data_IF_174331200355
#
_entry.id   IF_174331200355
#
_cell.length_a   1.000
_cell.length_b   1.000
_cell.length_c   1.000
_cell.angle_alpha   90.00
_cell.angle_beta   90.00
_cell.angle_gamma   90.00
#
_symmetry.space_group_name_H-M   'P 1'
#
loop_
_entity.id
_entity.type
_entity.pdbx_description
1 polymer ?
#
# COMPACT_ATOMS: atom_id res chain seq x y z
N UNK A 1 17.80 -68.38 11.71
CA UNK A 1 18.32 -66.74 11.75
C UNK A 1 18.53 -65.70 11.03
N UNK A 2 19.40 -65.62 10.17
CA UNK A 2 19.63 -65.01 9.09
C UNK A 2 18.46 -64.75 8.14
N UNK A 3 18.12 -66.20 7.42
CA UNK A 3 17.09 -66.42 6.02
C UNK A 3 15.92 -65.22 6.68
N UNK A 4 15.44 -65.22 7.74
CA UNK A 4 14.13 -64.77 8.35
C UNK A 4 14.18 -63.28 8.60
N UNK A 5 15.44 -63.09 9.27
CA UNK A 5 15.67 -61.70 8.98
C UNK A 5 15.41 -61.03 7.55
N UNK A 6 16.10 -62.05 6.86
CA UNK A 6 15.98 -61.02 5.36
C UNK A 6 14.90 -60.90 4.54
N UNK A 7 14.33 -62.19 5.12
CA UNK A 7 12.56 -61.81 4.38
C UNK A 7 11.51 -60.92 4.88
N UNK A 8 11.75 -60.37 6.55
CA UNK A 8 11.40 -59.62 7.01
C UNK A 8 11.46 -58.41 6.37
N UNK A 9 12.76 -57.67 6.03
CA UNK A 9 13.22 -56.75 5.73
C UNK A 9 13.03 -56.13 4.12
N UNK A 10 12.78 -57.80 3.40
CA UNK A 10 12.57 -56.94 2.16
C UNK A 10 10.86 -57.18 1.68
N UNK A 11 10.14 -58.04 2.67
CA UNK A 11 8.79 -57.52 2.74
C UNK A 11 8.52 -56.05 3.16
N UNK A 12 9.21 -55.39 4.06
CA UNK A 12 8.94 -54.08 4.59
C UNK A 12 9.27 -53.30 3.25
N UNK A 13 10.22 -53.36 2.84
CA UNK A 13 10.93 -52.66 1.53
C UNK A 13 9.82 -52.51 1.04
N UNK A 14 8.89 -53.47 0.07
CA UNK A 14 8.00 -53.93 -0.82
C UNK A 14 6.63 -53.14 -0.44
N UNK A 15 6.42 -53.21 1.08
CA UNK A 15 5.15 -52.98 1.44
C UNK A 15 5.23 -50.71 1.25
N UNK A 16 6.66 -50.40 1.77
CA UNK A 16 6.78 -49.49 1.87
C UNK A 16 6.83 -48.26 0.40
N UNK A 17 6.96 -49.61 -0.60
CA UNK A 17 6.86 -48.57 -2.11
C UNK A 17 5.76 -48.92 -2.41
N UNK A 18 4.89 -50.04 -2.01
CA UNK A 18 3.34 -50.08 -2.73
C UNK A 18 2.55 -48.78 -1.77
N UNK A 19 2.84 -48.72 -0.81
CA UNK A 19 2.41 -47.60 0.42
C UNK A 19 2.71 -45.83 -0.37
N UNK A 20 4.04 -45.88 -1.12
CA UNK A 20 4.12 -45.07 -1.48
C UNK A 20 3.55 -44.68 -3.36
N UNK A 21 3.32 -45.53 -3.74
CA UNK A 21 3.34 -45.95 -5.23
C UNK A 21 1.47 -45.92 -5.04
N UNK A 22 0.62 -46.41 -4.11
CA UNK A 22 -0.51 -45.68 -4.10
C UNK A 22 -1.01 -44.29 -3.54
N UNK A 23 -0.03 -43.89 -2.52
CA UNK A 23 0.25 -42.46 -2.39
C UNK A 23 0.20 -41.65 -3.52
N UNK A 24 0.93 -41.97 -4.44
CA UNK A 24 1.24 -40.83 -5.80
C UNK A 24 0.08 -41.05 -6.23
N UNK A 25 -0.84 -42.17 -6.80
CA UNK A 25 -1.52 -42.61 -7.09
C UNK A 25 -2.86 -41.80 -7.13
N UNK A 26 -3.05 -41.93 -5.19
CA UNK A 26 -4.05 -40.96 -5.08
C UNK A 26 -3.83 -39.65 -4.93
N UNK A 27 -2.81 -39.22 -5.34
CA UNK A 27 -2.86 -37.78 -5.31
C UNK A 27 -2.62 -37.08 -7.26
N UNK A 28 -2.34 -38.12 -8.13
CA UNK A 28 -2.19 -37.96 -9.13
C UNK A 28 -4.18 -38.00 -9.39
N UNK A 29 -4.83 -38.73 -9.06
CA UNK A 29 -6.43 -39.24 -9.24
C UNK A 29 -7.24 -38.07 -8.95
N UNK A 30 -6.66 -37.90 -7.32
CA UNK A 30 -7.92 -36.80 -6.50
C UNK A 30 -7.66 -35.39 -7.22
N UNK A 31 -6.26 -35.26 -7.47
CA UNK A 31 -5.98 -34.01 -7.93
C UNK A 31 -4.99 -33.66 -8.75
N UNK A 32 -5.32 -34.37 -10.63
CA UNK A 32 -4.66 -34.22 -11.84
C UNK A 32 -4.16 -32.96 -11.48
N UNK A 33 -5.16 -31.64 -11.51
CA UNK A 33 -4.52 -30.23 -11.82
C UNK A 33 -3.34 -29.60 -11.02
N UNK A 34 -3.39 -30.53 -9.49
CA UNK A 34 -1.85 -30.47 -8.76
C UNK A 34 -0.35 -30.62 -9.62
N UNK A 35 -0.86 -31.23 -10.87
CA UNK A 35 0.57 -31.91 -11.64
C UNK A 35 0.66 -30.93 -12.98
N UNK A 36 -0.77 -30.63 -13.74
CA UNK A 36 -0.83 -30.11 -14.96
C UNK A 36 -0.53 -28.37 -15.09
N UNK A 37 -1.18 -28.02 -14.00
CA UNK A 37 -0.73 -26.05 -14.34
C UNK A 37 -0.33 -25.70 -12.66
N UNK A 38 -0.69 -26.28 -11.81
CA UNK A 38 0.31 -26.11 -10.66
C UNK A 38 1.61 -25.93 -10.55
N UNK A 39 2.49 -26.78 -11.44
CA UNK A 39 3.93 -26.66 -10.96
C UNK A 39 4.55 -25.26 -11.64
N UNK A 40 3.88 -24.65 -12.52
CA UNK A 40 4.17 -23.55 -13.42
C UNK A 40 3.87 -22.04 -12.94
N UNK A 41 2.76 -22.08 -11.62
CA UNK A 41 2.41 -21.20 -11.30
C UNK A 41 2.63 -20.93 -10.01
N UNK A 42 3.17 -19.49 -9.36
CA UNK A 42 3.17 -19.07 -8.33
C UNK A 42 2.10 -19.51 -7.33
N UNK A 43 2.37 -20.41 -5.98
CA UNK A 43 1.45 -20.32 -4.81
C UNK A 43 1.28 -19.14 -3.87
N UNK A 44 0.21 -18.76 -3.77
CA UNK A 44 -0.13 -18.33 -2.77
C UNK A 44 -0.93 -18.42 -1.78
N UNK A 45 -0.35 -19.20 -0.21
CA UNK A 45 -1.50 -20.05 -0.14
C UNK A 45 -2.05 -18.87 1.54
N UNK A 46 -2.97 -18.19 1.31
CA UNK A 46 -3.83 -17.52 2.04
C UNK A 46 -4.78 -18.23 3.61
N UNK A 47 -4.17 -18.13 4.74
CA UNK A 47 -4.83 -18.35 5.96
C UNK A 47 -5.68 -17.30 6.62
N UNK A 48 -6.71 -17.70 6.91
CA UNK A 48 -8.27 -16.85 7.51
C UNK A 48 -8.23 -17.10 8.82
N UNK A 49 -7.44 -15.96 9.61
CA UNK A 49 -7.62 -16.26 10.99
C UNK A 49 -8.45 -15.31 11.82
N UNK A 50 -9.54 -15.69 12.70
CA UNK A 50 -9.93 -15.15 13.52
C UNK A 50 -10.10 -15.48 14.96
N UNK A 51 -9.37 -14.57 15.84
CA UNK A 51 -9.54 -14.84 17.43
C UNK A 51 -8.20 -15.93 17.22
N UNK A 52 -7.27 -15.79 16.44
CA UNK A 52 -6.17 -17.14 17.07
C UNK A 52 -7.13 -18.25 16.36
N UNK A 53 -8.22 -18.27 15.59
CA UNK A 53 -8.25 -20.10 14.93
C UNK A 53 -8.36 -19.62 13.57
N UNK A 54 -8.60 -20.38 12.66
CA UNK A 54 -8.63 -20.61 10.90
C UNK A 54 -10.42 -20.97 11.43
N UNK A 55 -10.79 -20.23 10.63
CA UNK A 55 -12.49 -19.56 10.34
C UNK A 55 -12.67 -20.26 8.65
N UNK A 56 -13.90 -20.58 8.57
CA UNK A 56 -14.28 -20.73 6.87
C UNK A 56 -14.39 -19.28 6.36
N UNK A 57 -13.72 -19.37 5.40
CA UNK A 57 -13.80 -17.77 4.51
C UNK A 57 -14.17 -17.82 2.73
N UNK A 58 -14.96 -16.87 2.32
CA UNK A 58 -14.75 -16.58 0.94
C UNK A 58 -13.55 -15.61 0.59
N UNK A 59 -13.02 -15.99 -0.13
CA UNK A 59 -11.36 -15.16 -0.46
C UNK A 59 -11.48 -14.74 -1.89
N UNK A 60 -11.62 -12.93 -1.82
CA UNK A 60 -11.62 -12.22 -3.22
C UNK A 60 -10.29 -12.25 -3.70
N UNK A 61 -9.43 -12.06 -4.67
CA UNK A 61 -8.09 -11.41 -5.30
C UNK A 61 -7.86 -10.54 -6.03
N UNK A 62 -7.62 -9.51 -5.88
CA UNK A 62 -7.13 -8.16 -6.77
C UNK A 62 -5.82 -8.01 -7.08
N UNK A 63 -5.19 -7.92 -8.26
CA UNK A 63 -3.88 -7.63 -8.75
C UNK A 63 -3.75 -6.81 -9.42
N UNK A 64 -2.73 -5.54 -8.92
CA UNK A 64 -2.24 -4.18 -9.33
C UNK A 64 -1.82 -4.14 -11.08
N UNK A 65 -1.89 -3.81 -11.66
CA UNK A 65 -1.70 -3.46 -13.15
C UNK A 65 -1.47 -2.03 -13.36
N UNK A 66 -0.68 -1.82 -14.10
CA UNK A 66 -0.53 -0.24 -14.44
C UNK A 66 -2.05 1.02 -14.84
N UNK A 67 -3.53 -0.14 -15.78
CA UNK A 67 -4.28 0.47 -15.54
C UNK A 67 -5.36 0.98 -13.99
N UNK A 68 -4.87 0.04 -13.05
CA UNK A 68 -5.74 -0.22 -11.74
C UNK A 68 -5.81 -1.72 -11.19
N UNK A 69 -6.98 -1.78 -10.53
CA UNK A 69 -6.61 -3.28 -9.84
C UNK A 69 -7.78 -3.84 -10.60
N UNK A 70 -6.95 -5.34 -11.33
CA UNK A 70 -7.48 -6.66 -11.81
C UNK A 70 -8.64 -7.52 -11.13
N UNK A 71 -9.90 -8.27 -11.34
CA UNK A 71 -9.66 -9.60 -10.64
C UNK A 71 -9.06 -10.50 -10.66
N UNK A 72 -8.22 -11.11 -9.95
CA UNK A 72 -7.86 -12.39 -9.73
C UNK A 72 -8.52 -13.81 -9.51
N UNK A 73 -9.71 -13.64 -8.84
CA UNK A 73 -10.37 -15.11 -8.73
C UNK A 73 -11.67 -14.68 -7.04
N UNK A 74 -12.16 -15.78 -6.89
CA UNK A 74 -12.90 -16.05 -5.73
C UNK A 74 -12.76 -17.47 -5.38
N UNK A 75 -11.85 -18.04 -4.03
CA UNK A 75 -11.22 -18.72 -3.69
C UNK A 75 -12.21 -19.26 -2.21
N UNK A 76 -12.85 -20.41 -2.28
CA UNK A 76 -13.86 -21.12 -1.18
C UNK A 76 -12.53 -21.51 -0.06
N UNK A 77 -12.58 -21.08 1.15
CA UNK A 77 -11.72 -21.24 2.19
C UNK A 77 -12.05 -22.37 3.27
N UNK A 78 -13.02 -23.33 3.21
CA UNK A 78 -13.67 -23.81 3.98
C UNK A 78 -13.30 -24.47 5.51
N UNK A 79 -12.05 -24.64 5.63
CA UNK A 79 -11.19 -24.37 6.62
C UNK A 79 -10.11 -23.55 7.12
N UNK A 80 -10.64 -22.51 6.87
CA UNK A 80 -9.93 -21.32 6.82
C UNK A 80 -8.29 -21.35 5.91
N UNK A 81 -8.54 -22.00 5.10
CA UNK A 81 -7.39 -22.32 3.88
C UNK A 81 -7.77 -21.77 2.22
N UNK A 82 -7.01 -21.08 1.89
CA UNK A 82 -7.22 -20.66 0.25
C UNK A 82 -5.66 -20.74 0.31
N UNK A 83 -6.04 -21.67 -1.65
CA UNK A 83 -4.85 -22.13 -2.46
C UNK A 83 -4.85 -20.96 -3.69
N UNK A 84 -4.29 -20.49 -3.75
CA UNK A 84 -4.63 -19.17 -5.07
C UNK A 84 -2.97 -19.89 -5.94
N UNK A 85 -3.86 -20.00 -6.97
CA UNK A 85 -2.71 -20.38 -8.18
C UNK A 85 -2.57 -19.01 -9.43
N UNK A 86 -1.22 -18.14 -9.13
CA UNK A 86 -0.76 -16.98 -9.79
C UNK A 86 -0.35 -17.62 -10.90
N UNK A 87 -0.93 -16.93 -12.21
CA UNK A 87 -0.23 -16.43 -13.37
C UNK A 87 0.42 -15.40 -13.69
N UNK A 88 1.56 -15.07 -13.62
CA UNK A 88 2.52 -13.72 -13.00
C UNK A 88 2.85 -13.20 -14.45
N UNK A 89 2.22 -14.24 -15.41
CA UNK A 89 3.68 -13.61 -17.10
C UNK A 89 2.64 -12.78 -17.08
N UNK A 90 1.44 -12.78 -17.74
CA UNK A 90 1.23 -11.17 -18.86
C UNK A 90 0.52 -10.10 -17.41
N UNK A 91 1.15 -10.23 -16.02
CA UNK A 91 0.94 -9.45 -15.20
C UNK A 91 2.56 -8.61 -15.22
N UNK A 92 2.94 -9.38 -15.43
CA UNK A 92 4.91 -8.84 -15.24
C UNK A 92 5.13 -8.39 -16.93
N UNK A 93 4.19 -8.85 -18.16
CA UNK A 93 4.72 -8.03 -19.12
C UNK A 93 4.17 -6.89 -18.99
N UNK A 94 2.73 -6.19 -18.52
CA UNK A 94 1.54 -4.76 -18.57
C UNK A 94 2.66 -4.19 -18.04
N UNK A 95 3.56 -4.68 -16.79
CA UNK A 95 4.43 -3.79 -16.21
C UNK A 95 5.53 -3.28 -16.99
N UNK A 96 6.51 -4.43 -17.54
CA UNK A 96 7.60 -4.27 -18.23
C UNK A 96 7.29 -3.27 -19.53
N UNK A 97 5.94 -3.66 -20.40
CA UNK A 97 5.37 -2.47 -21.24
C UNK A 97 5.24 -1.08 -20.73
N UNK A 98 4.68 -0.94 -19.46
CA UNK A 98 4.52 0.32 -18.60
C UNK A 98 5.39 1.09 -18.59
N UNK A 99 6.68 0.37 -18.13
CA UNK A 99 7.96 0.80 -17.44
C UNK A 99 8.39 1.30 -18.97
N UNK A 100 8.68 0.78 -20.13
CA UNK A 100 9.22 1.16 -21.50
C UNK A 100 8.49 2.69 -21.88
N UNK A 101 7.33 2.65 -21.52
CA UNK A 101 6.06 3.63 -21.83
C UNK A 101 6.28 4.91 -21.58
N UNK A 102 6.39 5.10 -19.91
CA UNK A 102 5.97 5.89 -19.27
C UNK A 102 6.90 5.92 -17.88
N UNK A 103 7.76 5.27 -17.99
CA UNK A 103 9.03 4.81 -16.97
C UNK A 103 8.76 4.52 -15.15
N UNK A 104 7.12 4.13 -15.45
CA UNK A 104 7.17 3.38 -14.08
C UNK A 104 6.92 2.07 -13.83
N UNK A 105 7.54 1.73 -12.83
CA UNK A 105 7.02 0.55 -12.21
C UNK A 105 6.78 -0.15 -11.11
N UNK A 106 6.13 -0.87 -10.65
CA UNK A 106 5.41 -1.09 -9.46
C UNK A 106 6.03 -2.55 -8.80
N UNK A 107 6.50 -3.28 -7.58
CA UNK A 107 6.03 -4.39 -7.53
C UNK A 107 4.56 -5.31 -7.35
N UNK A 108 5.07 -6.31 -7.48
CA UNK A 108 3.74 -7.11 -7.73
C UNK A 108 3.18 -6.95 -6.23
N UNK A 109 1.94 -6.77 -6.52
CA UNK A 109 0.73 -6.76 -5.38
C UNK A 109 -0.15 -6.90 -5.50
N UNK A 110 -0.91 -8.03 -4.73
CA UNK A 110 -2.14 -8.57 -4.42
C UNK A 110 -3.14 -7.94 -3.28
N UNK A 111 -3.86 -7.46 -3.59
CA UNK A 111 -5.04 -7.07 -2.62
C UNK A 111 -6.01 -8.75 -2.17
N UNK A 112 -6.13 -8.89 -1.13
CA UNK A 112 -7.02 -9.84 -0.55
C UNK A 112 -8.53 -9.81 0.53
N UNK A 113 -9.10 -9.86 -0.24
CA UNK A 113 -10.09 -9.35 0.96
C UNK A 113 -10.98 -10.81 1.28
N UNK A 114 -10.99 -11.01 2.24
CA UNK A 114 -11.84 -12.08 3.12
C UNK A 114 -12.97 -11.88 3.80
N UNK A 115 -14.10 -12.48 3.28
CA UNK A 115 -15.38 -12.57 3.99
C UNK A 115 -15.72 -13.53 4.87
N UNK A 116 -16.02 -13.66 6.14
CA UNK A 116 -16.42 -15.22 6.72
C UNK A 116 -17.96 -15.23 7.25
N UNK A 117 -18.00 -16.50 7.96
CA UNK A 117 -19.72 -16.45 7.69
C UNK A 117 -20.11 -16.27 9.24
N UNK A 118 -19.27 -15.66 10.52
CA UNK A 118 -19.87 -14.82 11.44
C UNK A 118 -19.96 -13.40 10.91
N UNK A 119 -19.85 -13.05 9.61
CA UNK A 119 -20.22 -11.53 9.26
C UNK A 119 -19.16 -10.56 10.10
N UNK A 120 -17.70 -11.07 9.37
CA UNK A 120 -16.92 -10.30 9.38
C UNK A 120 -16.04 -10.29 7.77
N UNK A 121 -15.51 -9.05 7.37
CA UNK A 121 -14.44 -8.79 6.60
C UNK A 121 -13.14 -8.41 7.01
N UNK A 122 -11.94 -8.15 6.28
CA UNK A 122 -11.00 -7.91 5.89
C UNK A 122 -10.20 -7.80 4.73
N UNK A 123 -9.58 -7.05 4.44
CA UNK A 123 -8.62 -6.56 3.55
C UNK A 123 -7.23 -6.62 3.71
N UNK A 124 -6.08 -7.13 2.99
CA UNK A 124 -4.92 -7.50 2.97
C UNK A 124 -4.52 -7.08 1.68
N UNK A 125 -3.27 -6.19 1.34
CA UNK A 125 -2.24 -6.35 0.71
C UNK A 125 -1.27 -7.13 0.52
N UNK A 126 -0.29 -7.40 -0.55
CA UNK A 126 0.54 -8.16 -0.44
C UNK A 126 1.21 -8.14 -1.44
N UNK A 127 2.41 -7.01 -0.77
CA UNK A 127 3.43 -6.72 -1.63
C UNK A 127 4.54 -7.43 -1.77
N UNK A 128 4.94 -8.33 -3.16
CA UNK A 128 5.85 -8.82 -3.48
C UNK A 128 6.94 -8.38 -4.17
N UNK A 129 8.50 -8.79 -4.28
CA UNK A 129 9.03 -8.80 -5.70
C UNK A 129 8.92 -9.76 -6.39
N UNK A 130 9.30 -8.68 -7.78
CA UNK A 130 8.97 -9.98 -9.03
C UNK A 130 10.05 -11.08 -8.84
N UNK A 131 11.65 -11.33 -8.11
CA UNK A 131 12.16 -12.17 -8.26
C UNK A 131 11.20 -13.39 -7.45
N UNK A 132 10.46 -13.19 -6.12
CA UNK A 132 9.87 -14.01 -5.49
C UNK A 132 8.49 -14.67 -6.30
N UNK A 133 8.26 -14.12 -7.17
CA UNK A 133 7.46 -15.13 -8.51
C UNK A 133 7.79 -15.93 -9.41
N UNK A 134 8.14 -16.87 -8.55
CA UNK A 134 8.28 -18.25 -9.46
C UNK A 134 7.58 -19.67 -9.49
N UNK A 135 7.41 -20.23 -10.49
CA UNK A 135 6.72 -21.73 -10.27
C UNK A 135 7.22 -22.23 -9.18
N UNK A 136 5.88 -22.69 -8.80
CA UNK A 136 5.88 -23.68 -7.40
C UNK A 136 6.53 -24.69 -7.66
N UNK A 137 6.91 -24.90 -8.82
CA UNK A 137 8.20 -26.56 -8.87
C UNK A 137 9.70 -26.01 -8.40
N UNK A 138 9.45 -24.77 -8.90
CA UNK A 138 10.84 -23.99 -8.47
C UNK A 138 10.95 -22.55 -7.14
N UNK A 139 10.23 -23.77 -6.12
CA UNK A 139 9.67 -22.92 -4.83
C UNK A 139 8.87 -21.56 -4.50
N UNK A 140 8.44 -21.33 -5.71
CA UNK A 140 7.46 -19.84 -5.76
C UNK A 140 6.38 -20.31 -4.81
N UNK A 141 6.23 -20.01 -3.67
CA UNK A 141 5.46 -19.95 -2.87
C UNK A 141 5.50 -18.68 -1.59
N UNK A 142 4.46 -18.06 -1.15
CA UNK A 142 3.82 -17.23 0.17
C UNK A 142 2.93 -17.82 0.85
N UNK A 143 2.38 -17.86 2.05
CA UNK A 143 1.94 -17.79 2.73
C UNK A 143 1.90 -16.41 3.81
N UNK A 144 0.25 -16.28 3.81
CA UNK A 144 -0.01 -15.04 4.63
C UNK A 144 -0.97 -15.55 5.36
N UNK A 145 -1.40 -14.35 6.23
CA UNK A 145 -2.79 -14.28 7.33
C UNK A 145 -3.53 -12.99 6.97
N UNK A 146 -4.50 -13.25 6.64
CA UNK A 146 -5.40 -12.10 6.61
C UNK A 146 -6.48 -12.59 8.46
N UNK A 147 -6.71 -11.39 8.72
CA UNK A 147 -7.35 -11.61 9.84
C UNK A 147 -8.80 -10.61 9.49
N UNK A 148 -9.66 -11.01 9.46
CA UNK A 148 -10.97 -9.94 8.86
C UNK A 148 -11.30 -9.69 10.65
N UNK A 149 -11.52 -8.27 10.81
CA UNK A 149 -11.33 -7.22 11.76
C UNK A 149 -13.08 -6.45 11.71
N UNK A 150 -13.19 -6.15 10.28
CA UNK A 150 -14.35 -5.03 10.07
C UNK A 150 -15.94 -6.09 10.16
N UNK A 151 -16.76 -6.00 11.05
CA UNK A 151 -17.70 -6.48 11.33
C UNK A 151 -18.74 -5.94 10.31
N UNK A 152 -19.27 -6.73 9.69
CA UNK A 152 -20.25 -6.57 8.58
C UNK A 152 -21.72 -6.52 9.24
N UNK A 153 -22.21 -5.05 9.63
CA UNK A 153 -23.23 -4.74 10.30
C UNK A 153 -24.41 -4.82 9.50
N UNK A 154 -24.04 -4.39 7.84
CA UNK A 154 -24.99 -4.82 7.01
C UNK A 154 -24.84 -5.29 5.87
N UNK A 155 -25.76 -5.93 4.87
CA UNK A 155 -25.15 -7.10 3.53
C UNK A 155 -25.79 -8.65 4.16
N UNK A 156 -25.78 -9.48 3.22
CA UNK A 156 -26.46 -10.76 3.32
C UNK A 156 -25.21 -12.10 4.02
N UNK A 157 -25.52 -12.73 5.26
CA UNK A 157 -24.59 -14.11 5.81
C UNK A 157 -24.04 -14.56 3.98
N UNK A 158 -23.00 -15.12 4.03
CA UNK A 158 -22.06 -16.08 3.58
C UNK A 158 -22.17 -17.01 3.80
N UNK A 159 -22.25 -18.19 2.95
CA UNK A 159 -22.31 -19.64 3.39
C UNK A 159 -21.18 -20.20 2.55
N UNK A 160 -20.23 -21.12 3.13
CA UNK A 160 -19.30 -21.53 2.33
C UNK A 160 -19.57 -23.12 2.38
N UNK A 161 -19.49 -22.98 1.27
CA UNK A 161 -19.97 -24.85 1.05
C UNK A 161 -18.31 -25.58 0.34
N UNK A 162 -18.03 -26.76 0.71
CA UNK A 162 -17.19 -27.50 0.09
C UNK A 162 -17.54 -27.91 -1.53
N UNK A 163 -16.71 -27.72 -2.23
CA UNK A 163 -17.04 -27.65 -3.50
C UNK A 163 -17.86 -26.55 -4.31
N UNK A 164 -17.90 -25.29 -3.95
CA UNK A 164 -17.85 -24.19 -4.54
C UNK A 164 -17.44 -23.46 -5.54
N UNK A 165 -17.59 -23.71 -6.14
CA UNK A 165 -16.95 -22.51 -7.69
C UNK A 165 -15.52 -21.86 -7.13
N UNK A 166 -14.21 -22.16 -7.46
CA UNK A 166 -12.86 -21.69 -7.03
C UNK A 166 -12.12 -21.43 -8.76
N UNK A 167 -12.06 -20.77 -8.74
CA UNK A 167 -11.48 -20.31 -10.09
C UNK A 167 -11.42 -18.76 -10.44
N UNK A 168 -11.23 -18.51 -11.46
CA UNK A 168 -11.26 -16.86 -12.40
C UNK A 168 -12.51 -16.49 -12.53
N UNK A 169 -13.50 -17.14 -12.61
CA UNK A 169 -14.62 -16.82 -13.57
C UNK A 169 -15.48 -16.24 -12.78
N UNK A 170 -15.12 -16.42 -11.40
CA UNK A 170 -15.96 -15.49 -10.23
C UNK A 170 -15.09 -14.56 -9.37
N UNK A 171 -15.27 -13.28 -9.44
CA UNK A 171 -14.48 -12.32 -9.55
C UNK A 171 -15.52 -11.39 -9.32
N UNK A 172 -14.48 -10.39 -8.04
CA UNK A 172 -15.19 -9.21 -7.91
C UNK A 172 -15.14 -8.16 -9.00
N UNK A 173 -16.88 -7.14 -9.18
CA UNK A 173 -16.50 -6.77 -10.16
C UNK A 173 -16.20 -5.12 -10.14
N UNK A 174 -15.86 -4.90 -10.96
CA UNK A 174 -15.08 -3.19 -10.85
C UNK A 174 -16.48 -2.69 -11.36
N UNK A 175 -17.20 -2.00 -10.73
CA UNK A 175 -18.38 -0.81 -11.25
C UNK A 175 -18.18 0.24 -11.54
N UNK A 176 -16.89 0.78 -10.74
CA UNK A 176 -16.51 2.17 -11.26
C UNK A 176 -15.41 2.61 -11.06
N UNK A 177 -14.63 3.52 -11.77
CA UNK A 177 -12.93 4.02 -11.81
C UNK A 177 -12.96 5.01 -12.10
N UNK A 178 -12.26 6.07 -11.50
CA UNK A 178 -11.86 7.39 -11.49
C UNK A 178 -10.42 7.44 -11.18
N UNK A 179 -10.26 8.71 -12.03
CA UNK A 179 -8.45 8.82 -11.96
C UNK A 179 -8.38 10.53 -11.97
N UNK A 180 -7.63 11.50 -11.09
CA UNK A 180 -7.74 12.54 -11.11
C UNK A 180 -6.26 13.03 -11.26
N UNK A 181 -5.36 13.69 -11.47
CA UNK A 181 -4.05 14.69 -11.49
C UNK A 181 -4.31 16.05 -11.24
N UNK A 182 -3.18 15.97 -10.06
CA UNK A 182 -2.98 16.95 -8.84
C UNK A 182 -1.58 17.60 -8.45
N UNK A 183 -1.78 18.67 -8.27
CA UNK A 183 -0.24 19.24 -7.65
C UNK A 183 0.03 19.36 -5.93
N UNK A 184 0.43 18.54 -5.49
CA UNK A 184 0.56 18.21 -3.85
C UNK A 184 1.97 19.19 -3.20
N UNK A 185 1.71 19.34 -2.57
CA UNK A 185 2.54 20.05 -1.63
C UNK A 185 3.53 19.00 -0.73
N UNK A 186 4.48 18.66 -1.17
CA UNK A 186 5.45 17.55 -0.28
C UNK A 186 6.04 18.48 1.21
N UNK A 187 6.51 19.36 0.93
CA UNK A 187 7.70 20.13 1.53
C UNK A 187 7.43 21.68 2.11
N UNK A 188 7.15 22.59 3.14
CA UNK A 188 7.15 24.17 3.35
C UNK A 188 8.20 24.40 4.54
N UNK A 189 8.89 25.94 4.51
CA UNK A 189 9.57 26.88 4.96
C UNK A 189 8.80 27.56 4.84
N UNK A 190 8.67 28.23 6.31
CA UNK A 190 8.22 29.70 6.56
C UNK A 190 8.98 30.27 7.55
N UNK A 191 9.41 31.15 7.29
CA UNK A 191 10.26 32.23 8.14
C UNK A 191 9.45 33.78 8.69
N UNK A 192 9.30 33.55 9.95
CA UNK A 192 8.47 34.27 10.75
C UNK A 192 9.30 36.29 9.87
N UNK A 193 8.43 36.74 9.36
CA UNK A 193 9.15 38.62 9.02
C UNK A 193 9.69 39.46 9.68
N UNK A 194 9.08 39.19 11.41
CA UNK A 194 9.71 39.70 12.56
C UNK A 194 11.01 39.48 12.95
N UNK A 195 11.66 38.31 12.31
CA UNK A 195 13.12 38.12 12.77
C UNK A 195 13.53 39.08 11.52
N UNK A 196 13.36 39.59 10.78
CA UNK A 196 14.29 40.62 10.00
C UNK A 196 14.89 40.02 8.66
N UNK A 197 16.43 40.20 8.70
CA UNK A 197 17.32 40.18 8.08
C UNK A 197 17.59 37.97 8.32
N UNK A 198 17.58 37.53 7.69
CA UNK A 198 17.87 36.05 7.16
C UNK A 198 17.13 35.27 5.64
N UNK A 199 16.81 34.09 6.17
CA UNK A 199 16.21 33.13 5.15
C UNK A 199 16.16 31.67 6.11
N UNK A 200 15.37 31.07 5.40
CA UNK A 200 14.78 29.62 5.41
C UNK A 200 14.90 29.00 4.21
N UNK A 201 15.81 28.11 3.56
CA UNK A 201 15.99 27.68 2.71
C UNK A 201 15.65 25.52 2.95
N UNK A 202 14.60 24.89 1.58
CA UNK A 202 14.67 23.37 1.59
C UNK A 202 15.05 23.18 0.62
N UNK A 203 15.56 22.28 0.26
CA UNK A 203 15.80 21.78 -0.89
C UNK A 203 15.36 20.00 -0.83
N UNK A 204 15.04 19.80 -1.97
CA UNK A 204 13.91 18.05 -2.00
C UNK A 204 14.09 17.67 -3.22
N UNK A 205 15.07 16.48 -3.22
CA UNK A 205 14.95 15.34 -4.34
C UNK A 205 14.63 14.36 -4.71
N UNK A 206 14.63 13.92 -6.01
CA UNK A 206 13.84 11.98 -5.89
C UNK A 206 14.97 11.49 -6.66
N UNK A 207 15.63 10.13 -6.22
CA UNK A 207 16.80 9.23 -6.87
C UNK A 207 15.55 8.10 -7.79
N UNK A 208 16.02 8.63 -9.14
CA UNK A 208 14.99 7.36 -10.04
C UNK A 208 15.75 5.77 -9.60
N UNK A 209 14.67 5.31 -10.44
CA UNK A 209 14.70 3.68 -9.97
C UNK A 209 14.14 3.67 -8.56
N UNK A 210 13.72 4.17 -7.49
CA UNK A 210 13.41 3.84 -5.86
C UNK A 210 12.15 4.11 -6.01
N UNK A 211 11.84 2.93 -5.44
CA UNK A 211 10.41 2.86 -5.03
C UNK A 211 9.46 3.44 -3.63
N UNK A 212 8.29 4.04 -3.90
CA UNK A 212 8.11 4.85 -2.99
C UNK A 212 6.69 4.10 -2.37
N UNK A 213 6.61 3.71 -0.91
CA UNK A 213 5.24 3.07 -0.68
C UNK A 213 4.25 3.88 -0.41
N UNK A 214 3.13 3.28 -0.66
CA UNK A 214 1.88 4.05 -0.97
C UNK A 214 0.80 3.01 -0.13
N UNK A 215 0.22 4.31 0.58
CA UNK A 215 -1.28 3.32 1.44
C UNK A 215 -1.85 3.54 0.14
N UNK A 216 -3.25 2.38 1.02
CA UNK A 216 -4.52 2.23 0.14
C UNK A 216 -5.80 2.49 1.40
N UNK A 217 -6.20 3.56 1.12
CA UNK A 217 -7.45 3.92 1.63
C UNK A 217 -8.56 3.20 1.19
N UNK A 218 -9.13 2.66 2.22
CA UNK A 218 -10.53 1.50 1.54
C UNK A 218 -11.77 1.41 2.63
N UNK A 219 -13.09 0.94 2.16
CA UNK A 219 -13.97 1.44 3.02
C UNK A 219 -15.13 0.13 2.25
N UNK A 220 -15.76 -0.57 3.63
CA UNK A 220 -16.62 -1.54 3.03
C UNK A 220 -17.71 -0.61 3.57
N UNK A 221 -18.95 -1.01 2.44
CA UNK A 221 -20.33 -0.26 2.49
C UNK A 221 -21.13 -1.17 3.86
N UNK A 222 -20.99 -2.36 3.94
CA UNK A 222 -21.09 -3.28 5.17
C UNK A 222 -21.00 -2.51 7.18
N UNK A 223 -19.63 -1.99 6.39
CA UNK A 223 -18.64 -1.60 7.65
C UNK A 223 -19.32 -0.28 8.44
N UNK A 224 -18.58 0.61 9.31
CA UNK A 224 -19.31 1.69 9.55
C UNK A 224 -17.69 2.85 9.90
N UNK A 225 -16.50 2.52 9.06
CA UNK A 225 -15.51 3.42 9.26
C UNK A 225 -14.54 3.09 7.54
N UNK A 226 -13.49 3.97 7.63
CA UNK A 226 -12.72 3.80 6.44
C UNK A 226 -11.35 2.93 7.54
N UNK A 227 -10.56 2.36 6.60
CA UNK A 227 -9.72 1.59 7.27
C UNK A 227 -8.02 1.89 5.97
N UNK A 228 -7.18 1.88 6.58
CA UNK A 228 -5.94 2.64 5.67
C UNK A 228 -5.25 1.01 5.73
N UNK A 229 -4.59 0.19 4.74
CA UNK A 229 -3.63 -0.42 4.60
C UNK A 229 -2.64 0.74 3.82
N UNK A 230 -1.77 0.57 5.05
CA UNK A 230 -0.46 0.83 4.89
C UNK A 230 0.92 0.23 3.93
N UNK A 231 1.87 0.69 3.56
CA UNK A 231 2.30 0.04 2.09
C UNK A 231 1.80 -0.90 1.21
N UNK A 232 0.85 -0.64 0.91
CA UNK A 232 -0.38 -1.52 0.15
C UNK A 232 0.22 -1.47 -1.11
N UNK A 233 1.35 -0.40 -1.94
CA UNK A 233 1.81 -0.87 -3.38
C UNK A 233 3.03 -0.13 -3.30
N UNK A 234 4.25 -0.48 -3.66
CA UNK A 234 5.35 0.69 -4.12
C UNK A 234 5.58 0.38 -5.60
N UNK A 235 5.91 1.55 -5.76
CA UNK A 235 5.90 2.24 -7.19
C UNK A 235 7.31 3.22 -7.39
N UNK A 236 7.84 2.55 -8.55
CA UNK A 236 9.35 3.39 -8.93
C UNK A 236 9.31 4.66 -10.32
N UNK A 237 9.84 5.77 -10.16
CA UNK A 237 9.92 6.12 -11.44
C UNK A 237 11.23 6.09 -11.48
N UNK A 238 11.23 6.08 -13.55
CA UNK A 238 12.71 6.12 -13.83
C UNK A 238 12.73 7.52 -14.00
N UNK A 239 11.93 8.90 -14.03
CA UNK A 239 12.56 10.03 -14.00
C UNK A 239 12.91 10.77 -12.77
N UNK A 240 14.25 11.66 -12.85
CA UNK A 240 14.61 12.31 -11.68
C UNK A 240 14.35 13.68 -11.48
N UNK A 241 13.65 13.94 -10.17
CA UNK A 241 13.34 15.26 -9.69
C UNK A 241 14.00 15.97 -8.73
N UNK A 242 13.89 17.17 -8.83
CA UNK A 242 14.64 17.86 -7.76
C UNK A 242 14.40 19.56 -7.45
N UNK A 243 13.33 20.33 -6.14
CA UNK A 243 13.31 21.49 -6.19
C UNK A 243 14.30 22.49 -4.99
N UNK A 244 14.48 23.33 -4.87
CA UNK A 244 15.02 24.44 -3.93
C UNK A 244 13.96 26.21 -3.66
N UNK A 245 13.14 25.50 -2.33
CA UNK A 245 12.25 27.12 -2.35
C UNK A 245 12.85 27.48 -0.99
N UNK A 246 13.09 29.19 -0.81
CA UNK A 246 13.63 30.00 0.02
C UNK A 246 12.75 30.81 0.69
N UNK A 247 12.63 30.97 1.90
CA UNK A 247 11.15 31.86 2.62
C UNK A 247 12.18 32.79 3.32
N UNK A 248 12.25 34.11 3.45
CA UNK A 248 12.91 34.95 4.00
C UNK A 248 11.15 36.33 4.60
N UNK A 249 11.64 37.38 5.54
CA UNK A 249 10.74 38.32 5.66
C UNK A 249 10.15 38.81 4.65
N UNK A 250 10.37 39.12 3.64
CA UNK A 250 9.72 39.72 2.41
C UNK A 250 8.86 38.69 1.45
N UNK A 251 9.37 37.19 2.03
CA UNK A 251 9.10 36.30 0.94
C UNK A 251 8.39 34.98 2.04
N UNK A 252 7.52 35.25 2.96
CA UNK A 252 7.77 34.13 4.05
C UNK A 252 7.67 33.02 4.17
N UNK A 253 7.11 32.44 3.04
CA UNK A 253 6.68 30.99 2.97
C UNK A 253 7.47 30.52 1.76
N UNK A 254 8.04 30.14 1.05
CA UNK A 254 8.52 28.42 0.26
C UNK A 254 8.22 27.65 0.26
N UNK A 255 7.46 27.06 -0.62
CA UNK A 255 7.30 25.48 -0.69
C UNK A 255 7.93 24.48 -1.96
N UNK A 256 8.12 23.21 -1.81
CA UNK A 256 8.18 22.29 -2.76
C UNK A 256 7.05 21.56 -2.75
N UNK A 257 6.64 21.09 -4.12
CA UNK A 257 5.37 20.61 -4.53
C UNK A 257 5.72 19.64 -5.86
N UNK A 258 5.24 18.61 -5.91
CA UNK A 258 5.08 17.44 -6.93
C UNK A 258 3.60 16.96 -7.42
N UNK A 259 3.02 16.85 -8.85
CA UNK A 259 2.17 16.42 -9.67
C UNK A 259 2.35 15.08 -9.40
N UNK A 260 0.84 14.78 -8.62
CA UNK A 260 0.84 12.97 -8.94
C UNK A 260 -0.80 12.48 -9.32
N UNK A 261 -1.02 11.38 -9.73
CA UNK A 261 -2.42 10.91 -9.95
C UNK A 261 -2.77 10.13 -8.78
N UNK A 262 -3.70 10.39 -8.46
CA UNK A 262 -4.98 9.66 -7.87
C UNK A 262 -5.63 8.63 -8.34
N UNK A 263 -6.21 7.41 -7.91
CA UNK A 263 -7.03 6.62 -8.20
C UNK A 263 -8.41 6.27 -7.43
N UNK A 264 -9.71 6.30 -8.15
CA UNK A 264 -10.52 5.70 -6.93
C UNK A 264 -10.75 4.52 -7.72
N UNK A 265 -11.32 3.43 -7.12
CA UNK A 265 -12.08 1.99 -7.60
C UNK A 265 -13.32 1.61 -6.90
N UNK A 266 -14.88 1.50 -7.47
CA UNK A 266 -15.29 0.80 -6.52
C UNK A 266 -15.70 -0.85 -6.74
N UNK A 267 -15.50 -1.47 -5.82
CA UNK A 267 -15.82 -3.22 -6.45
C UNK A 267 -17.12 -3.91 -5.60
N UNK A 268 -17.49 -4.57 -6.32
CA UNK A 268 -18.74 -5.41 -5.81
C UNK A 268 -18.23 -6.45 -5.38
N UNK A 269 -18.61 -6.95 -4.85
CA UNK A 269 -18.51 -8.74 -4.50
C UNK A 269 -20.30 -8.76 -4.59
N UNK A 270 -20.25 -10.28 -5.54
CA UNK A 270 -21.83 -10.45 -5.71
C UNK A 270 -21.37 -12.16 -5.82
N UNK A 271 -22.67 -13.02 -5.73
CA UNK A 271 -22.95 -13.97 -5.85
C UNK A 271 -23.16 -14.29 -7.44
N UNK A 272 -22.28 -15.30 -8.28
CA UNK A 272 -22.20 -14.96 -9.91
C UNK A 272 -23.22 -15.93 -10.06
N UNK A 273 -23.94 -16.58 -9.45
CA UNK A 273 -24.97 -17.52 -9.81
C UNK A 273 -26.40 -16.51 -10.19
N UNK A 274 -26.64 -16.15 -8.60
CA UNK A 274 -27.89 -15.29 -8.25
C UNK A 274 -28.07 -13.81 -8.42
N UNK A 275 -26.73 -13.40 -8.64
CA UNK A 275 -26.49 -11.88 -8.98
C UNK A 275 -26.40 -10.94 -7.21
N UNK A 276 -26.56 -11.78 -6.30
CA UNK A 276 -26.52 -11.27 -4.48
C UNK A 276 -25.85 -10.92 -4.83
N UNK A 277 -25.61 -9.41 -4.48
CA UNK A 277 -24.36 -8.01 -3.61
C UNK A 277 -24.43 -8.72 -2.20
N UNK A 278 -23.12 -9.59 -2.40
CA UNK A 278 -22.38 -9.99 -0.39
C UNK A 278 -22.32 -8.29 0.52
N UNK A 279 -21.41 -7.34 -0.92
CA UNK A 279 -20.58 -6.17 -0.16
C UNK A 279 -20.25 -5.15 -1.04
N UNK A 280 -19.90 -4.32 -0.98
CA UNK A 280 -19.02 -3.24 -2.01
C UNK A 280 -18.43 -2.42 -1.14
N UNK A 281 -16.97 -2.34 -1.91
CA UNK A 281 -15.86 -1.74 -1.16
C UNK A 281 -15.48 -0.11 -2.33
N UNK A 282 -15.05 0.47 -1.64
CA UNK A 282 -14.43 2.00 -2.09
C UNK A 282 -12.89 1.85 -1.81
N UNK A 283 -12.44 2.24 -3.04
CA UNK A 283 -10.58 1.69 -2.70
C UNK A 283 -10.27 3.55 -3.13
N UNK A 284 -8.84 4.09 -2.61
CA UNK A 284 -8.76 5.42 -3.19
C UNK A 284 -7.27 5.26 -2.91
N UNK A 285 -6.03 6.02 -3.57
CA UNK A 285 -4.75 5.87 -3.36
C UNK A 285 -4.16 6.66 -4.61
N UNK A 286 -2.48 6.84 -3.97
CA UNK A 286 -1.80 7.59 -5.33
C UNK A 286 -1.55 6.61 -6.51
N UNK A 287 -2.07 6.43 -8.07
CA UNK A 287 -1.52 5.59 -8.68
C UNK A 287 0.12 5.84 -9.64
N UNK A 288 0.28 7.38 -9.46
CA UNK A 288 1.73 7.63 -9.68
C UNK A 288 1.89 9.15 -9.07
N UNK A 289 3.44 9.45 -9.25
CA UNK A 289 4.19 10.35 -8.65
C UNK A 289 4.99 10.83 -9.64
N UNK A 290 4.96 11.94 -10.26
CA UNK A 290 5.49 12.90 -11.29
C UNK A 290 6.86 13.49 -11.15
N UNK A 291 7.83 12.64 -10.39
CA UNK A 291 9.30 13.70 -10.03
C UNK A 291 9.51 14.91 -10.59
N UNK A 292 10.07 14.36 -11.90
CA UNK A 292 10.52 16.09 -12.95
C UNK A 292 8.99 16.90 -12.64
N UNK A 293 8.14 16.67 -12.45
CA UNK A 293 7.31 18.39 -11.75
C UNK A 293 7.57 18.76 -10.79
N UNK A 294 8.84 18.27 -9.95
CA UNK A 294 8.69 18.89 -8.98
C UNK A 294 9.52 20.13 -8.80
N UNK A 295 8.56 21.55 -8.12
CA UNK A 295 8.79 23.13 -8.48
C UNK A 295 8.12 23.52 -6.92
N UNK A 296 8.29 24.36 -7.00
CA UNK A 296 7.74 26.14 -5.92
C UNK A 296 6.71 26.42 -6.11
N UNK A 297 5.72 26.09 -7.16
CA UNK A 297 4.26 25.91 -7.58
C UNK A 297 3.53 25.64 -5.92
N UNK A 298 2.36 26.50 -5.93
CA UNK A 298 1.38 26.14 -4.54
C UNK A 298 0.89 24.89 -5.20
N UNK A 299 1.24 23.58 -4.85
CA UNK A 299 0.46 22.52 -4.31
C UNK A 299 -0.99 22.14 -2.84
N UNK A 300 -2.04 21.42 -3.02
CA UNK A 300 -2.62 21.22 -1.89
C UNK A 300 -1.74 20.86 -1.05
N UNK A 301 -2.19 20.77 0.40
CA UNK A 301 -1.60 20.79 1.38
C UNK A 301 -2.00 20.29 2.86
N UNK A 302 -1.19 19.53 2.98
CA UNK A 302 -1.81 18.07 4.14
C UNK A 302 -2.35 19.62 5.73
N UNK A 303 -3.11 19.29 7.04
CA UNK A 303 -3.25 20.38 7.91
C UNK A 303 -1.66 19.81 8.75
N UNK A 304 -1.47 20.75 9.32
CA UNK A 304 -0.25 20.56 10.69
C UNK A 304 -1.37 20.71 11.84
N UNK A 305 -1.19 19.51 12.46
CA UNK A 305 -2.24 19.19 13.79
C UNK A 305 -1.17 20.02 15.34
N UNK A 306 0.16 19.23 15.06
CA UNK A 306 1.23 19.73 16.07
C UNK A 306 2.66 20.06 15.54
N UNK A 307 3.18 20.71 16.42
CA UNK A 307 4.38 21.41 15.75
C UNK A 307 5.57 21.19 17.20
N UNK A 308 6.56 20.52 16.81
CA UNK A 308 7.57 19.71 17.71
C UNK A 308 8.80 20.88 17.46
N UNK A 309 9.30 21.61 18.77
CA UNK A 309 10.36 22.05 18.81
C UNK A 309 11.48 21.67 18.77
N UNK A 310 12.12 22.02 17.71
CA UNK A 310 13.56 21.63 17.64
C UNK A 310 14.69 22.23 17.65
N UNK A 311 14.56 23.51 17.89
CA UNK A 311 15.66 24.64 18.19
C UNK A 311 14.98 25.74 19.00
N UNK A 312 15.88 26.22 20.08
CA UNK A 312 15.52 27.71 20.65
C UNK A 312 16.99 27.92 20.63
N UNK A 313 16.95 28.96 20.69
CA UNK A 313 18.31 30.24 20.95
C UNK A 313 18.13 31.41 20.02
N UNK A 314 19.38 31.77 19.93
CA UNK A 314 20.11 33.45 19.02
C UNK A 314 20.97 32.58 18.22
N UNK A 315 20.03 33.48 16.65
CA UNK A 315 20.90 33.44 15.57
C UNK A 315 22.34 32.80 15.57
N UNK A 316 23.24 32.27 14.42
CA UNK A 316 24.60 32.05 14.15
C UNK A 316 25.10 33.03 13.28
N UNK A 317 24.45 34.26 12.73
CA UNK A 317 24.75 34.80 11.73
C UNK A 317 24.75 34.01 10.32
N UNK A 318 25.39 34.82 9.60
CA UNK A 318 25.24 34.37 7.76
C UNK A 318 26.31 33.57 7.52
N UNK A 319 27.59 33.32 8.50
CA UNK A 319 28.48 31.85 8.04
C UNK A 319 28.08 30.87 8.44
N UNK A 320 27.43 30.46 9.40
CA UNK A 320 27.00 29.21 10.20
C UNK A 320 25.03 29.60 10.36
N UNK A 321 24.98 28.21 10.02
CA UNK A 321 23.08 27.70 10.10
C UNK A 321 23.04 27.96 11.07
N UNK A 322 21.71 28.67 11.45
CA UNK A 322 21.33 28.81 12.79
C UNK A 322 20.69 27.21 13.32
N UNK A 323 20.17 26.68 12.07
CA UNK A 323 19.61 24.90 12.13
C UNK A 323 19.70 24.57 10.79
N UNK A 324 20.15 23.35 10.94
CA UNK A 324 20.05 22.39 9.65
C UNK A 324 19.45 21.36 10.00
N UNK A 325 18.61 20.51 8.94
CA UNK A 325 18.30 19.28 8.89
C UNK A 325 18.68 18.77 7.61
N UNK A 326 19.57 17.51 7.34
CA UNK A 326 19.82 17.18 6.09
C UNK A 326 19.13 15.72 6.47
N UNK A 327 18.31 15.17 5.59
CA UNK A 327 17.77 13.57 5.24
C UNK A 327 18.00 13.01 4.35
N UNK A 328 19.12 11.48 4.27
CA UNK A 328 19.43 10.68 2.86
C UNK A 328 18.15 9.98 2.96
N UNK A 329 17.81 9.78 4.01
CA UNK A 329 16.91 8.79 4.28
C UNK A 329 15.12 8.55 4.08
N UNK A 330 15.12 9.25 3.53
CA UNK A 330 13.91 9.78 3.47
C UNK A 330 12.68 8.45 2.25
N UNK A 331 11.89 7.99 2.86
CA UNK A 331 11.04 7.51 2.01
C UNK A 331 9.65 7.55 2.17
N UNK A 332 8.48 6.83 1.44
CA UNK A 332 7.01 7.73 1.76
C UNK A 332 6.78 7.68 2.98
N UNK A 333 7.25 7.35 4.30
CA UNK A 333 6.95 7.88 5.67
C UNK A 333 7.31 9.06 5.76
N UNK A 334 7.97 9.91 5.41
CA UNK A 334 8.11 11.34 6.01
C UNK A 334 7.45 12.56 5.20
N UNK A 335 6.37 12.03 3.98
CA UNK A 335 5.84 12.65 3.38
C UNK A 335 4.48 12.44 3.92
N UNK A 336 3.20 13.79 3.83
CA UNK A 336 1.89 13.38 4.14
C UNK A 336 1.24 14.30 2.87
N UNK A 337 0.17 13.96 2.15
CA UNK A 337 -0.32 14.19 1.17
C UNK A 337 -2.15 14.38 2.14
N UNK A 338 -3.09 15.20 1.59
CA UNK A 338 -4.46 14.86 2.08
C UNK A 338 -5.05 14.44 0.76
N UNK A 339 -5.89 13.41 1.21
CA UNK A 339 -6.42 11.95 0.33
C UNK A 339 -8.36 13.35 0.36
N UNK A 340 -8.42 14.15 1.35
CA UNK A 340 -9.76 14.23 1.61
C UNK A 340 -10.44 14.99 0.38
N UNK A 341 -9.67 16.25 -0.23
CA UNK A 341 -10.13 16.75 -1.87
C UNK A 341 -10.45 16.09 -2.84
N UNK A 342 -9.88 14.58 -2.82
CA UNK A 342 -9.93 13.64 -3.87
C UNK A 342 -11.31 13.11 -3.34
N UNK A 343 -11.86 12.62 -2.16
CA UNK A 343 -13.10 12.30 -1.96
C UNK A 343 -14.13 13.25 -1.70
N UNK A 344 -13.94 14.53 -1.77
CA UNK A 344 -14.77 15.35 -1.67
C UNK A 344 -14.96 15.45 -3.36
N UNK A 345 -14.53 15.52 -4.33
CA UNK A 345 -14.37 15.71 -5.36
C UNK A 345 -15.49 14.77 -6.10
N UNK A 346 -14.72 13.33 -5.55
CA UNK A 346 -15.74 11.80 -6.25
C UNK A 346 -17.17 12.51 -5.25
N UNK A 347 -17.36 12.79 -4.52
CA UNK A 347 -18.49 13.03 -4.43
C UNK A 347 -19.87 14.02 -4.86
N UNK A 348 -18.84 14.98 -4.59
CA UNK A 348 -19.19 15.87 -5.90
C UNK A 348 -19.65 15.42 -7.44
N UNK A 349 -18.74 14.81 -7.77
CA UNK A 349 -19.27 13.95 -9.27
C UNK A 349 -20.17 12.87 -9.05
N UNK A 350 -20.63 12.21 -8.22
CA UNK A 350 -21.75 11.39 -7.89
C UNK A 350 -20.81 9.73 -7.65
N UNK A 351 -19.54 9.78 -7.67
CA UNK A 351 -19.01 8.37 -7.86
C UNK A 351 -18.52 8.06 -6.01
N UNK A 352 -18.53 8.61 -4.72
CA UNK A 352 -18.61 7.93 -3.60
C UNK A 352 -19.80 8.56 -2.86
N UNK A 353 -20.30 7.72 -2.54
CA UNK A 353 -21.54 7.96 -1.86
C UNK A 353 -21.27 8.90 -0.95
N UNK A 354 -22.43 9.76 0.14
CA UNK A 354 -22.36 10.88 0.69
C UNK A 354 -22.00 10.23 2.07
N UNK A 355 -22.70 8.81 2.61
CA UNK A 355 -22.85 7.78 3.61
C UNK A 355 -21.09 7.67 3.58
N UNK A 356 -20.33 7.03 2.51
CA UNK A 356 -19.32 6.76 2.81
C UNK A 356 -18.60 8.21 3.20
N UNK A 357 -18.64 9.45 2.86
CA UNK A 357 -18.25 10.61 3.13
C UNK A 357 -18.36 10.74 4.46
N UNK A 358 -19.10 10.36 5.37
CA UNK A 358 -19.56 10.32 6.81
C UNK A 358 -18.39 9.56 7.56
N UNK A 359 -17.80 8.58 6.72
CA UNK A 359 -16.73 7.93 7.33
C UNK A 359 -15.28 8.60 6.73
N UNK A 360 -15.62 8.99 5.75
CA UNK A 360 -14.44 9.86 5.06
C UNK A 360 -13.52 11.27 6.04
N UNK A 361 -13.81 11.30 6.78
CA UNK A 361 -13.57 12.23 8.09
C UNK A 361 -12.13 12.62 7.64
N UNK A 362 -11.25 11.66 7.37
CA UNK A 362 -9.66 11.92 7.47
C UNK A 362 -9.37 10.55 6.19
N UNK A 363 -8.49 10.82 5.16
CA UNK A 363 -8.10 9.96 4.11
C UNK A 363 -6.16 10.39 4.09
N UNK A 364 -5.57 9.73 4.16
CA UNK A 364 -3.75 10.22 4.40
C UNK A 364 -3.57 9.61 2.62
N UNK A 365 -2.53 10.50 1.92
CA UNK A 365 -2.17 9.51 1.16
C UNK A 365 -0.65 8.60 0.93
N UNK A 366 0.00 8.81 2.47
CA UNK A 366 1.09 8.28 2.45
C UNK A 366 0.58 8.18 4.04
N UNK A 367 0.83 6.91 4.85
CA UNK A 367 1.31 6.66 6.35
C UNK A 367 2.29 6.34 6.48
N UNK A 368 3.05 6.60 7.74
CA UNK A 368 4.16 5.71 8.34
C UNK A 368 3.98 4.50 8.14
N UNK A 369 5.57 3.70 7.66
CA UNK A 369 5.89 2.42 7.62
C UNK A 369 6.81 2.26 7.74
N UNK A 370 7.24 0.95 8.26
CA UNK A 370 8.58 0.83 8.92
C UNK A 370 9.53 0.08 7.64
N UNK A 371 10.33 1.13 7.46
CA UNK A 371 10.78 0.78 6.34
C UNK A 371 12.46 -0.16 6.21
N UNK A 372 11.87 -1.55 6.61
CA UNK A 372 12.84 -2.81 6.98
C UNK A 372 12.63 -3.98 5.50
N UNK A 373 12.90 -3.37 4.17
CA UNK A 373 13.60 -4.44 3.57
C UNK A 373 15.17 -3.78 2.87
N UNK A 374 14.99 -2.73 2.32
CA UNK A 374 16.30 -2.19 1.05
C UNK A 374 17.02 -1.25 1.73
N UNK A 375 17.27 -0.60 2.29
CA UNK A 375 18.20 0.42 3.16
C UNK A 375 18.41 1.58 1.68
N UNK A 376 17.66 1.77 0.70
CA UNK A 376 17.68 2.03 -0.45
C UNK A 376 16.09 3.43 -0.50
N UNK A 377 16.60 4.61 -0.19
CA UNK A 377 16.02 6.22 -0.07
C UNK A 377 15.22 6.16 -0.96
N UNK A 378 14.12 7.09 -1.83
CA UNK A 378 13.75 7.56 -2.78
C UNK A 378 13.98 8.80 -2.68
N UNK A 379 13.64 10.16 -1.48
CA UNK A 379 14.09 10.99 -1.53
C UNK A 379 15.08 10.97 -0.67
N UNK A 380 15.32 12.43 -1.00
CA UNK A 380 16.30 13.43 0.22
C UNK A 380 15.93 14.84 0.50
N UNK A 381 16.43 15.48 1.37
CA UNK A 381 16.43 16.77 1.73
C UNK A 381 17.32 17.70 2.62
N UNK A 382 17.53 18.76 2.15
CA UNK A 382 18.34 19.68 3.13
C UNK A 382 17.53 20.87 3.44
N UNK A 383 17.17 21.16 4.69
CA UNK A 383 17.07 22.25 5.51
C UNK A 383 18.02 23.14 5.72
N UNK A 384 18.04 24.17 5.74
CA UNK A 384 18.78 25.58 6.28
C UNK A 384 17.81 26.27 6.88
N UNK A 385 18.66 27.12 8.05
CA UNK A 385 17.92 28.74 8.55
C UNK A 385 18.96 29.35 8.74
N UNK A 386 18.95 30.57 8.42
CA UNK A 386 20.38 31.49 8.40
C UNK A 386 19.51 32.81 9.24
N UNK A 387 19.92 32.78 9.99
CA UNK A 387 19.16 33.99 11.44
C UNK A 387 20.36 34.52 12.08
N UNK A 388 20.23 36.13 11.97
CA UNK A 388 21.51 36.75 12.73
C UNK A 388 21.79 36.58 14.38
N UNK A 389 22.61 36.96 14.85
CA UNK A 389 23.33 36.61 15.69
C UNK A 389 22.53 37.52 16.86
N UNK A 390 22.04 38.26 16.85
CA UNK A 390 21.16 39.00 17.42
C UNK A 390 19.52 38.92 18.03
N UNK A 391 19.34 37.94 17.28
CA UNK A 391 17.83 37.37 16.89
C UNK A 391 17.76 36.61 17.74
N UNK A 392 16.73 36.40 19.38
CA UNK A 392 16.60 34.70 19.44
C UNK A 392 14.93 34.43 19.03
N UNK A 393 14.60 32.90 18.50
CA UNK A 393 14.10 32.35 17.44
C UNK A 393 13.48 30.90 18.03
N UNK A 394 12.66 30.55 17.81
CA UNK A 394 12.39 28.91 18.12
C UNK A 394 12.19 28.70 16.32
N UNK A 395 12.57 27.37 16.52
CA UNK A 395 12.77 26.72 14.95
C UNK A 395 11.85 24.92 15.52
N UNK A 396 10.80 25.07 14.72
CA UNK A 396 9.34 23.80 14.60
C UNK A 396 9.53 23.05 13.53
N UNK A 397 8.97 21.63 13.52
CA UNK A 397 8.56 20.71 12.60
C UNK A 397 7.63 20.34 12.94
N UNK A 398 6.43 20.34 11.54
CA UNK A 398 5.27 19.85 11.99
C UNK A 398 5.21 19.14 11.77
N UNK A 399 3.81 18.11 12.33
CA UNK A 399 3.43 16.80 12.59
C UNK A 399 1.92 16.96 12.01
N UNK A 400 1.76 15.87 11.55
CA UNK A 400 -0.17 15.65 11.25
C UNK A 400 -0.22 14.49 12.58
N UNK A 401 -2.05 14.57 12.40
CA UNK A 401 -2.52 13.24 13.80
C UNK A 401 -3.14 12.38 12.71
N UNK A 402 -3.07 11.22 12.71
CA UNK A 402 -4.15 10.14 12.17
C UNK A 402 -4.51 9.18 12.80
N UNK A 403 -5.72 9.12 13.11
CA UNK A 403 -5.94 7.80 14.41
C UNK A 403 -5.53 8.21 15.65
N UNK A 404 -5.16 9.26 16.11
CA UNK A 404 -4.48 9.71 17.41
C UNK A 404 -3.07 8.96 17.36
N UNK A 405 -2.46 8.89 16.45
CA UNK A 405 -1.11 8.85 16.17
C UNK A 405 -0.59 10.30 15.47
N UNK A 406 0.80 10.55 16.04
CA UNK A 406 1.80 12.54 15.21
C UNK A 406 2.44 11.18 14.09
N UNK A 407 2.51 11.85 12.82
CA UNK A 407 3.40 11.54 11.70
C UNK A 407 4.09 12.51 11.13
N UNK A 408 5.45 12.77 10.98
CA UNK A 408 6.32 13.63 10.51
C UNK A 408 5.66 14.60 8.94
N UNK A 409 5.92 15.87 9.23
CA UNK A 409 5.38 16.48 7.68
C UNK A 409 6.80 17.42 7.74
N UNK A 410 6.97 17.23 6.24
CA UNK A 410 8.41 18.14 6.00
C UNK A 410 8.17 19.63 5.96
N UNK A 411 7.32 20.27 7.30
CA UNK A 411 6.67 21.81 7.31
C UNK A 411 7.56 22.41 8.45
N UNK A 412 8.15 23.21 8.26
CA UNK A 412 9.17 23.81 9.20
C UNK A 412 9.00 25.43 9.35
N UNK A 413 9.20 25.57 10.35
CA UNK A 413 8.65 27.40 11.03
C UNK A 413 9.96 27.45 11.83
N UNK A 414 11.14 28.92 11.15
CA UNK A 414 10.91 29.73 12.17
C UNK A 414 10.49 30.96 12.83
N UNK A 415 10.09 31.02 14.06
CA UNK A 415 9.75 32.48 14.54
C UNK A 415 9.82 32.90 15.54
N UNK A 416 9.59 34.49 15.79
CA UNK A 416 10.13 34.84 17.11
C UNK A 416 9.52 34.91 18.15
N UNK A 417 9.62 34.42 19.46
CA UNK A 417 8.94 34.30 20.33
C UNK A 417 7.87 35.51 20.81
#
# INVERSE_FOLDING_TARGET
>A
MKRVLHNIIKKRKVALAIIALLSIVIIYFAYPWVFTEAPRKFLLEVKVVRNGKLVPALVYVRMLYPEGMRPGGRYAAPKGVAWIWIDYEEWKRAWDEERKKTGFFADPTIIITAFTEDNYVGLLSVVLKWEELKPYALGGKKTVIIEPNIKRVKGRPIKIQEGSSSGPGDVPVLVDEYEETKRVTLGLVYFDPNIGEGYGSLFMCYYCYKKVGISLAFAFMSGEDWEIGFDAFRVESEQPGSAKTVANSANPEGHISIVVTYRFEHWRYEDPVTGVVYDEEYDMWVKNFYPNTMSNEKGERVEIHYWFLKYWGYGKGINEPTYNEYDFQVDGHDFAANLLWFANLLIAIGKLPAKAATWAGFILLFVNLDAYVEAKYAFSYDLEYVIPEDVYVFIRKGRHEFEGELHNALYWKAYRP
#
